data_IF_183790173998
#
_entry.id   IF_183790173998
#
_cell.length_a   1.000
_cell.length_b   1.000
_cell.length_c   1.000
_cell.angle_alpha   90.00
_cell.angle_beta   90.00
_cell.angle_gamma   90.00
#
_symmetry.space_group_name_H-M   'P 1'
#
loop_
_entity.id
_entity.type
_entity.pdbx_description
1 polymer ?
#
# COMPACT_ATOMS: atom_id res chain seq x y z
N UNK A 1 -16.71 22.11 -11.59
CA UNK A 1 -16.94 21.36 -10.79
C UNK A 1 -17.46 21.58 -10.45
N UNK A 2 -17.81 21.85 -10.71
CA UNK A 2 -17.71 21.16 -9.78
C UNK A 2 -18.13 20.51 -9.83
N UNK A 3 -17.49 20.07 -10.13
CA UNK A 3 -17.71 19.16 -10.12
C UNK A 3 -16.82 18.20 -9.49
N UNK A 4 -16.12 18.84 -9.44
CA UNK A 4 -15.99 17.99 -9.03
C UNK A 4 -15.74 18.50 -7.96
N UNK A 5 -15.60 19.29 -7.40
CA UNK A 5 -15.55 19.07 -6.72
C UNK A 5 -16.50 18.92 -5.94
N UNK A 6 -16.84 19.15 -6.16
CA UNK A 6 -17.59 18.20 -5.73
C UNK A 6 -17.33 17.27 -5.35
N UNK A 7 -17.29 16.47 -5.82
CA UNK A 7 -16.75 15.50 -5.92
C UNK A 7 -15.66 15.40 -4.73
N UNK A 8 -14.83 15.42 -4.59
CA UNK A 8 -14.15 15.70 -3.32
C UNK A 8 -14.48 16.16 -2.73
N UNK A 9 -15.52 16.81 -2.17
CA UNK A 9 -15.87 17.29 -1.07
C UNK A 9 -16.67 16.14 -0.86
N UNK A 10 -17.08 15.35 -1.68
CA UNK A 10 -17.82 14.05 -1.17
C UNK A 10 -17.44 13.72 -0.42
N UNK A 11 -17.30 13.98 0.67
CA UNK A 11 -16.92 12.89 1.86
C UNK A 11 -16.92 11.81 1.56
N UNK A 12 -16.66 11.18 2.27
CA UNK A 12 -17.14 9.62 1.85
C UNK A 12 -18.21 9.71 2.81
N UNK A 13 -19.19 9.33 2.20
CA UNK A 13 -20.45 9.37 2.73
C UNK A 13 -20.64 7.45 3.19
N UNK A 14 -19.32 7.15 2.87
CA UNK A 14 -19.51 5.66 3.32
C UNK A 14 -19.23 5.71 4.55
N UNK A 15 -20.09 4.89 5.59
CA UNK A 15 -18.81 4.94 6.75
C UNK A 15 -18.10 4.18 6.57
N UNK A 16 -17.15 4.26 7.52
CA UNK A 16 -16.28 3.28 7.60
C UNK A 16 -16.41 1.96 7.93
N UNK A 17 -15.99 0.75 7.37
CA UNK A 17 -16.30 -0.34 7.92
C UNK A 17 -15.65 -1.02 9.41
N UNK A 18 -16.67 -1.83 10.35
CA UNK A 18 -15.94 -2.39 10.85
C UNK A 18 -16.87 -3.66 11.50
N UNK A 19 -16.37 -4.55 11.80
CA UNK A 19 -16.41 -5.93 12.24
C UNK A 19 -16.62 -6.32 13.99
N UNK A 20 -17.56 -5.86 14.47
CA UNK A 20 -17.16 -6.83 15.51
C UNK A 20 -16.48 -7.96 15.78
N UNK A 21 -16.63 -9.04 15.18
CA UNK A 21 -15.65 -10.23 15.30
C UNK A 21 -15.45 -10.64 14.01
N UNK A 22 -13.82 -9.47 13.95
CA UNK A 22 -13.26 -9.89 12.18
C UNK A 22 -12.68 -11.37 12.17
N UNK A 23 -12.66 -11.94 10.85
CA UNK A 23 -12.45 -13.08 10.85
C UNK A 23 -11.03 -13.31 10.12
N UNK A 24 -10.87 -12.30 9.40
CA UNK A 24 -9.27 -12.45 8.57
C UNK A 24 -9.23 -10.99 8.55
N UNK A 25 -7.94 -11.05 8.41
CA UNK A 25 -6.59 -9.88 8.29
C UNK A 25 -7.46 -9.08 7.78
N UNK A 26 -7.65 -8.78 6.65
CA UNK A 26 -8.70 -7.67 5.65
C UNK A 26 -9.21 -7.32 7.09
N UNK A 27 -10.05 -7.52 7.34
CA UNK A 27 -10.99 -7.48 8.59
C UNK A 27 -10.50 -6.50 9.61
N UNK A 28 -9.25 -7.10 10.18
CA UNK A 28 -9.03 -6.56 11.45
C UNK A 28 -7.82 -5.25 11.09
N UNK A 29 -7.52 -4.93 9.60
CA UNK A 29 -6.81 -4.15 9.08
C UNK A 29 -8.31 -2.94 9.24
N UNK A 30 -9.04 -3.47 8.42
CA UNK A 30 -10.14 -2.11 8.51
C UNK A 30 -10.66 -1.67 9.83
N UNK A 31 -10.29 -2.93 11.03
CA UNK A 31 -10.87 -2.39 12.05
C UNK A 31 -9.91 -1.25 12.64
N UNK A 32 -8.50 -2.11 13.25
CA UNK A 32 -7.67 -0.81 12.76
C UNK A 32 -7.63 0.69 12.23
N UNK A 33 -7.67 0.83 11.12
CA UNK A 33 -8.26 1.96 10.59
C UNK A 33 -9.77 2.73 11.13
N UNK A 34 -10.73 1.99 11.47
CA UNK A 34 -11.69 2.54 12.36
C UNK A 34 -11.04 3.24 13.43
N UNK A 35 -10.57 2.20 14.57
CA UNK A 35 -9.89 3.24 15.66
C UNK A 35 -9.53 4.16 15.46
N UNK A 36 -8.33 3.75 14.62
CA UNK A 36 -7.14 5.08 14.31
C UNK A 36 -8.31 6.41 13.69
N UNK A 37 -9.31 6.53 12.98
CA UNK A 37 -10.04 7.28 12.29
C UNK A 37 -11.30 7.58 13.22
N UNK A 38 -12.08 6.95 13.78
CA UNK A 38 -12.94 7.70 14.48
C UNK A 38 -12.63 7.57 15.91
N UNK A 39 -11.71 6.62 16.77
CA UNK A 39 -11.37 7.04 18.22
C UNK A 39 -9.92 7.55 18.20
N UNK A 40 -9.19 8.20 17.11
CA UNK A 40 -8.42 8.60 17.61
C UNK A 40 -7.19 7.67 17.94
N UNK A 41 -7.13 6.55 18.04
CA UNK A 41 -6.08 5.77 18.59
C UNK A 41 -4.54 5.39 17.79
N UNK A 42 -3.89 6.18 17.80
CA UNK A 42 -2.99 6.07 17.21
C UNK A 42 -1.96 5.04 17.31
N UNK A 43 -1.90 4.01 18.34
CA UNK A 43 -1.75 2.89 18.42
C UNK A 43 -2.24 1.45 17.04
N UNK A 44 -3.12 2.10 16.62
CA UNK A 44 -3.51 1.43 15.71
C UNK A 44 -3.07 1.27 14.22
N UNK A 45 -2.20 2.64 14.17
CA UNK A 45 -1.84 2.32 12.83
C UNK A 45 -0.56 1.67 12.85
N UNK A 46 -0.07 1.40 14.01
CA UNK A 46 1.20 0.69 14.36
C UNK A 46 1.07 -0.68 14.39
N UNK A 47 -0.62 -1.29 14.51
CA UNK A 47 -0.83 -2.49 14.38
C UNK A 47 -1.20 -2.83 13.11
N UNK A 48 -1.64 -1.89 12.15
CA UNK A 48 -1.98 -2.23 10.64
C UNK A 48 -0.60 -1.80 10.04
N UNK A 49 0.26 -1.56 10.50
CA UNK A 49 1.87 -1.41 9.60
C UNK A 49 2.52 -2.60 9.71
N UNK A 50 2.24 -3.59 11.22
CA UNK A 50 3.21 -4.54 11.58
C UNK A 50 2.38 -5.44 11.01
N UNK A 51 1.14 -5.90 11.30
CA UNK A 51 0.25 -6.82 10.06
C UNK A 51 0.51 -6.36 8.68
N UNK A 52 0.40 -5.69 7.91
CA UNK A 52 0.28 -5.12 6.81
C UNK A 52 1.99 -5.49 6.34
N UNK A 53 3.00 -5.19 7.38
CA UNK A 53 4.25 -5.91 6.79
C UNK A 53 4.62 -7.36 6.48
N UNK A 54 3.93 -7.85 7.11
CA UNK A 54 3.83 -9.33 7.31
C UNK A 54 2.83 -10.12 6.25
N UNK A 55 2.04 -9.52 5.79
CA UNK A 55 1.10 -9.69 4.77
C UNK A 55 1.87 -9.78 3.42
N UNK A 56 2.03 -8.10 3.37
CA UNK A 56 3.35 -8.20 2.16
C UNK A 56 3.90 -8.85 1.77
N UNK A 57 5.12 -9.30 2.38
CA UNK A 57 5.79 -10.33 2.19
C UNK A 57 5.11 -11.53 2.21
N UNK A 58 4.16 -11.77 2.77
CA UNK A 58 3.79 -13.14 1.91
C UNK A 58 3.35 -13.28 0.89
N UNK A 59 2.69 -11.79 0.35
CA UNK A 59 2.33 -11.74 -1.25
C UNK A 59 3.39 -12.25 -1.55
N UNK A 60 4.62 -11.17 -1.59
CA UNK A 60 5.68 -11.24 -2.23
C UNK A 60 6.03 -12.50 -2.88
N UNK A 61 6.14 -13.65 -1.48
CA UNK A 61 6.41 -14.55 -1.55
C UNK A 61 6.24 -15.55 -2.38
N UNK A 62 4.76 -15.02 -2.46
CA UNK A 62 3.83 -15.96 -3.37
C UNK A 62 3.74 -15.88 -4.68
N UNK A 63 4.35 -14.59 -5.20
CA UNK A 63 4.33 -13.51 -6.23
C UNK A 63 5.98 -14.97 -7.00
N UNK A 64 6.28 -14.93 -5.65
CA UNK A 64 7.87 -15.47 -6.26
C UNK A 64 7.78 -16.53 -6.88
N UNK A 65 7.08 -17.49 -6.53
CA UNK A 65 6.48 -18.67 -6.98
C UNK A 65 6.61 -18.82 -8.60
N UNK A 66 5.49 -17.50 -8.74
CA UNK A 66 5.32 -17.91 -10.48
C UNK A 66 5.92 -16.58 -10.80
N UNK A 67 7.01 -16.03 -10.75
CA UNK A 67 7.26 -14.83 -11.13
C UNK A 67 9.39 -15.13 -11.07
N UNK A 68 10.26 -15.74 -12.10
CA UNK A 68 11.23 -16.23 -11.99
C UNK A 68 12.47 -14.07 -11.34
N UNK A 69 12.00 -13.18 -11.90
CA UNK A 69 12.65 -12.23 -11.57
C UNK A 69 12.37 -11.53 -10.07
N UNK A 70 11.27 -12.24 -9.91
CA UNK A 70 10.99 -11.61 -7.94
C UNK A 70 11.25 -12.94 -7.23
N UNK A 71 11.46 -14.01 -7.88
CA UNK A 71 11.88 -15.06 -7.25
C UNK A 71 13.64 -14.80 -7.09
N UNK A 72 14.46 -14.06 -7.63
CA UNK A 72 15.84 -13.93 -7.68
C UNK A 72 15.95 -12.29 -7.12
N UNK A 73 15.13 -11.72 -6.61
CA UNK A 73 15.46 -10.62 -5.63
C UNK A 73 15.77 -11.48 -3.95
N UNK A 74 17.06 -10.63 -3.52
CA UNK A 74 17.09 -10.71 -2.37
C UNK A 74 16.45 -10.97 -0.79
N UNK A 75 16.74 -11.94 -0.18
CA UNK A 75 15.73 -11.45 1.29
C UNK A 75 15.59 -10.27 1.30
N UNK A 76 16.26 -9.21 1.71
CA UNK A 76 16.43 -8.06 2.25
C UNK A 76 16.20 -7.16 1.04
N UNK A 77 15.93 -7.66 0.22
CA UNK A 77 15.14 -6.61 -1.41
C UNK A 77 14.00 -6.91 -1.14
N UNK A 78 13.23 -8.33 -0.47
CA UNK A 78 11.59 -8.51 -0.97
C UNK A 78 11.01 -7.88 0.58
N UNK A 79 12.03 -7.50 1.54
CA UNK A 79 11.43 -7.42 2.86
C UNK A 79 11.59 -5.59 2.74
N UNK A 80 12.38 -4.78 1.41
CA UNK A 80 12.52 -3.39 1.39
C UNK A 80 10.96 -3.30 0.96
N UNK A 81 10.37 -3.68 -0.31
CA UNK A 81 9.53 -3.70 -0.74
C UNK A 81 8.25 -3.59 -0.28
N UNK A 82 8.14 -5.30 0.46
CA UNK A 82 6.93 -5.46 1.81
C UNK A 82 7.08 -3.88 2.43
N UNK A 83 7.84 -3.29 3.39
CA UNK A 83 8.03 -2.23 4.15
C UNK A 83 7.59 -1.01 3.47
N UNK A 84 7.88 -0.68 2.22
CA UNK A 84 7.79 0.54 0.98
C UNK A 84 6.09 0.50 0.81
N UNK A 85 5.51 -1.12 0.12
CA UNK A 85 4.25 -0.86 0.76
C UNK A 85 3.44 -0.59 1.29
N UNK A 86 3.59 -1.27 2.70
CA UNK A 86 2.70 -0.95 3.58
C UNK A 86 3.02 0.30 3.90
N UNK A 87 4.17 1.07 4.42
CA UNK A 87 4.34 2.51 4.52
C UNK A 87 3.90 3.64 3.97
N UNK A 88 3.85 3.14 2.53
CA UNK A 88 3.14 4.43 1.68
C UNK A 88 1.64 4.22 1.89
N UNK A 89 1.45 3.24 2.42
CA UNK A 89 -0.11 3.13 3.42
C UNK A 89 -0.50 3.81 4.00
N UNK A 90 0.64 3.66 5.51
CA UNK A 90 0.56 4.13 6.64
C UNK A 90 0.39 5.82 6.47
N UNK A 91 1.21 6.10 5.65
CA UNK A 91 1.90 8.00 5.25
C UNK A 91 0.88 8.48 4.76
N UNK A 92 -0.48 7.68 3.81
CA UNK A 92 -1.48 8.45 3.46
C UNK A 92 -2.67 8.75 4.39
N UNK A 93 -2.12 7.55 5.19
CA UNK A 93 -3.50 8.19 6.78
C UNK A 93 -3.15 9.64 7.10
N UNK A 94 -1.36 9.51 7.78
CA UNK A 94 -0.91 11.01 8.25
C UNK A 94 -0.95 12.02 7.34
N UNK A 95 -0.80 11.77 6.10
CA UNK A 95 -0.92 12.66 5.20
C UNK A 95 -1.83 14.14 4.66
N UNK A 96 -2.91 12.43 4.14
CA UNK A 96 -4.39 12.47 3.82
C UNK A 96 -5.28 12.79 4.73
N UNK A 97 -6.29 14.06 5.00
CA UNK A 97 -7.13 14.07 6.33
C UNK A 97 -7.85 12.98 5.98
N UNK A 98 -8.74 13.07 5.64
CA UNK A 98 -9.63 11.87 5.53
C UNK A 98 -9.69 10.42 4.10
N UNK A 99 -8.23 10.29 3.55
CA UNK A 99 -7.90 8.96 3.14
C UNK A 99 -8.62 7.66 4.34
N UNK A 100 -9.29 7.06 3.49
CA UNK A 100 -9.83 5.80 4.25
C UNK A 100 -9.76 4.60 2.85
N UNK A 101 -9.44 3.45 3.34
CA UNK A 101 -10.07 2.37 2.13
C UNK A 101 -11.60 1.65 2.88
N UNK A 102 -12.60 1.83 1.86
CA UNK A 102 -13.92 1.37 2.21
C UNK A 102 -14.00 -0.37 2.11
N UNK A 103 -13.31 -0.59 0.84
CA UNK A 103 -13.78 -2.16 0.34
C UNK A 103 -12.72 -3.20 1.16
N UNK A 104 -11.69 -2.62 0.36
CA UNK A 104 -10.49 -4.17 0.62
C UNK A 104 -9.33 -3.43 1.24
N UNK A 105 -8.98 -3.67 2.37
CA UNK A 105 -7.68 -3.14 2.53
C UNK A 105 -6.44 -4.24 1.85
N UNK A 106 -6.65 -5.26 1.71
CA UNK A 106 -5.62 -6.46 1.68
C UNK A 106 -5.57 -6.31 0.12
N UNK A 107 -6.31 -5.88 -0.88
CA UNK A 107 -6.69 -5.61 -1.97
C UNK A 107 -5.84 -4.35 -2.18
N UNK A 108 -5.83 -3.47 -1.67
CA UNK A 108 -5.32 -2.03 -2.11
C UNK A 108 -3.68 -2.39 -1.46
N UNK A 109 -3.46 -3.32 -0.78
CA UNK A 109 -1.90 -3.50 -0.33
C UNK A 109 -1.04 -4.36 -1.26
N UNK A 110 -2.45 -4.89 -1.71
CA UNK A 110 -1.42 -5.66 -3.12
C UNK A 110 -1.72 -5.31 -4.29
N UNK A 111 -2.01 -4.11 -4.23
CA UNK A 111 -1.91 -3.46 -6.13
C UNK A 111 -0.66 -2.19 -5.52
N UNK A 112 -0.06 -1.92 -3.85
CA UNK A 112 1.02 -1.39 -3.87
C UNK A 112 2.24 -1.81 -4.27
N UNK A 113 2.18 -3.55 -3.66
CA UNK A 113 2.99 -4.44 -3.60
C UNK A 113 3.32 -4.45 -5.24
N UNK A 114 2.67 -4.69 -6.31
CA UNK A 114 3.01 -4.65 -7.55
C UNK A 114 3.69 -4.32 -8.16
N UNK A 115 3.14 -2.52 -7.81
CA UNK A 115 3.43 -1.20 -7.77
C UNK A 115 5.32 -1.65 -7.28
N UNK A 116 5.24 -1.60 -6.23
CA UNK A 116 6.58 -1.93 -6.23
C UNK A 116 7.37 -2.72 -6.86
N UNK A 117 6.98 -4.13 -7.08
CA UNK A 117 7.48 -5.33 -7.51
C UNK A 117 7.93 -4.99 -9.17
N UNK A 118 6.97 -4.25 -9.71
CA UNK A 118 6.91 -4.08 -11.43
C UNK A 118 7.16 -3.02 -11.72
N UNK A 119 6.25 -1.67 -11.11
CA UNK A 119 6.09 -0.69 -11.85
C UNK A 119 6.95 0.40 -11.61
N UNK A 120 7.74 0.45 -10.35
CA UNK A 120 9.09 0.90 -9.75
C UNK A 120 10.27 0.59 -10.13
N UNK A 121 10.23 -0.94 -10.40
CA UNK A 121 11.41 -1.11 -10.83
C UNK A 121 11.57 -1.04 -12.14
N UNK A 122 10.38 -0.92 -13.35
CA UNK A 122 10.36 -0.49 -14.49
C UNK A 122 10.89 1.09 -14.57
N UNK A 123 9.99 1.79 -13.91
CA UNK A 123 10.37 3.40 -13.73
C UNK A 123 12.26 3.52 -13.45
N UNK A 124 12.88 2.54 -12.19
CA UNK A 124 14.31 3.14 -11.86
C UNK A 124 14.77 2.66 -13.42
N UNK A 125 14.73 1.41 -14.08
CA UNK A 125 15.49 1.21 -15.13
C UNK A 125 15.49 2.26 -16.07
N UNK A 126 13.94 2.66 -16.66
CA UNK A 126 14.64 3.53 -17.25
C UNK A 126 14.97 4.81 -16.95
N UNK A 127 14.69 4.96 -16.08
CA UNK A 127 15.61 6.16 -15.47
C UNK A 127 17.12 6.41 -15.61
N UNK A 128 17.22 4.72 -15.12
CA UNK A 128 19.24 4.50 -15.15
C UNK A 128 19.71 4.60 -16.41
N UNK A 129 18.64 3.64 -17.46
CA UNK A 129 18.89 3.92 -18.64
C UNK A 129 19.45 5.30 -19.77
N UNK A 130 18.11 5.93 -19.51
CA UNK A 130 18.50 7.46 -19.92
C UNK A 130 18.87 8.50 -19.25
N UNK A 131 19.12 8.35 -17.89
CA UNK A 131 19.66 8.91 -17.38
C UNK A 131 20.94 9.39 -17.59
N UNK A 132 22.00 8.14 -17.90
CA UNK A 132 22.99 7.94 -18.06
C UNK A 132 23.77 8.13 -19.36
N UNK A 133 22.90 8.76 -19.97
CA UNK A 133 22.44 8.50 -21.53
C UNK A 133 22.47 9.40 -21.91
N UNK A 134 21.01 9.74 -21.20
CA UNK A 134 20.89 10.98 -21.85
C UNK A 134 19.82 11.56 -20.84
N UNK A 135 19.76 10.93 -19.96
CA UNK A 135 19.40 11.66 -19.19
C UNK A 135 20.06 11.86 -18.41
N UNK A 136 20.73 11.16 -19.74
CA UNK A 136 20.83 10.71 -20.11
C UNK A 136 20.40 10.12 -20.60
N UNK A 137 20.28 10.09 -21.25
CA UNK A 137 19.36 9.66 -21.88
C UNK A 137 19.14 9.29 -22.47
N UNK A 138 18.90 8.72 -22.74
CA UNK A 138 19.15 7.62 -22.71
C UNK A 138 19.00 6.05 -22.47
N UNK A 139 19.66 6.28 -23.15
CA UNK A 139 20.07 5.28 -22.66
C UNK A 139 19.66 5.09 -22.06
#
# INVERSE_FOLDING_TARGET
>A
VEFDFEFDELPPTRPLPYYPAPKNDNEKLLNWQYEYRIKGDEKALNKMYRLGEIIALRYINTVAKKNKAVAKLAQCDKEEKAHNAITYIIARYLRVKDFAITESFTGYLFLRIKHELFYQRKVDKIVDFVDWESYRGAK
#
